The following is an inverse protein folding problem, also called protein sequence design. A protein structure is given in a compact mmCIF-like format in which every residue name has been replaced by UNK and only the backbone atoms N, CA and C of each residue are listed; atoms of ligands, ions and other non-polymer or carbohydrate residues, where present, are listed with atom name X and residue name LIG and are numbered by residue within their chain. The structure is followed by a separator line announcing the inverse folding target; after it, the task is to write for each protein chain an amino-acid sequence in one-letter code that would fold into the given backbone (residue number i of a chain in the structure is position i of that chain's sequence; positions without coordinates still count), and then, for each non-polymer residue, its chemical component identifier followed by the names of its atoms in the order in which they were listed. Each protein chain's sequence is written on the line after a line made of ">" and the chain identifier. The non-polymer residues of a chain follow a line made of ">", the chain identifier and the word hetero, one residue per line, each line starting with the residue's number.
data_IF_762960969070
#
_entry.id   IF_762960969070
#
_cell.length_a   1.000
_cell.length_b   1.000
_cell.length_c   1.000
_cell.angle_alpha   90.00
_cell.angle_beta   90.00
_cell.angle_gamma   90.00
#
_symmetry.space_group_name_H-M   'P 1'
#
loop_
_entity.id
_entity.type
_entity.pdbx_description
1 polymer ?
#
# COMPACT_ATOMS: atom_id res chain seq x y z
N UNK A 1 23.50 1.17 -19.54
CA UNK A 1 22.43 1.69 -19.01
C UNK A 1 22.40 1.80 -17.25
N UNK A 2 21.82 3.12 -16.65
CA UNK A 2 21.62 2.97 -15.90
C UNK A 2 20.63 1.85 -15.56
N UNK A 3 20.62 0.87 -14.51
CA UNK A 3 19.61 -0.07 -14.21
C UNK A 3 18.60 1.14 -13.47
N UNK A 4 17.40 1.31 -13.50
CA UNK A 4 16.53 1.92 -13.13
C UNK A 4 15.63 1.17 -11.60
N UNK A 5 16.46 2.23 -10.55
CA UNK A 5 16.75 1.27 -9.07
C UNK A 5 15.12 2.13 -9.00
N UNK A 6 14.63 0.69 -8.04
CA UNK A 6 13.16 1.29 -7.78
C UNK A 6 13.28 1.18 -6.16
N UNK A 7 12.21 1.55 -5.16
CA UNK A 7 12.08 0.65 -3.99
C UNK A 7 12.05 -0.89 -3.99
N UNK A 8 12.28 -1.53 -2.59
CA UNK A 8 11.84 -2.94 -2.34
C UNK A 8 10.28 -3.21 -2.20
N UNK A 9 9.49 -3.75 -2.76
CA UNK A 9 8.24 -3.62 -2.80
C UNK A 9 7.31 -4.50 -1.98
N UNK A 10 6.85 -4.66 -0.73
CA UNK A 10 6.00 -5.72 0.05
C UNK A 10 4.79 -5.33 0.40
N UNK A 11 4.20 -6.54 -0.38
CA UNK A 11 2.85 -6.03 -0.11
C UNK A 11 2.42 -6.62 1.16
N UNK A 12 2.04 -6.34 2.10
CA UNK A 12 1.23 -6.55 3.24
C UNK A 12 -0.36 -6.61 3.56
N UNK A 13 -0.75 -7.61 3.60
CA UNK A 13 -2.72 -7.62 4.23
C UNK A 13 -2.85 -8.72 5.16
N UNK A 14 -3.50 -8.53 5.69
CA UNK A 14 -4.59 -9.78 6.09
C UNK A 14 -5.60 -9.73 5.24
N UNK A 15 -6.34 -11.51 5.23
CA UNK A 15 -7.10 -11.72 4.38
C UNK A 15 -7.76 -12.94 4.99
N UNK A 16 -9.15 -13.01 4.86
CA UNK A 16 -10.21 -14.49 5.22
C UNK A 16 -10.03 -15.63 4.30
N UNK A 17 -10.42 -16.48 4.67
CA UNK A 17 -9.98 -17.81 3.82
C UNK A 17 -10.18 -17.90 2.62
N UNK A 18 -11.42 -17.34 2.50
CA UNK A 18 -12.30 -17.03 1.23
C UNK A 18 -11.68 -15.46 0.43
N UNK A 19 -10.53 -14.81 0.63
CA UNK A 19 -9.82 -13.80 -0.06
C UNK A 19 -10.30 -12.45 0.23
N UNK A 20 -10.84 -12.25 1.23
CA UNK A 20 -11.97 -10.80 1.76
C UNK A 20 -10.78 -10.29 2.26
N UNK A 21 -10.49 -8.77 2.04
CA UNK A 21 -9.69 -7.82 3.02
C UNK A 21 -10.75 -6.81 3.63
N UNK A 22 -11.95 -6.99 3.36
CA UNK A 22 -13.29 -6.36 4.16
C UNK A 22 -14.18 -6.79 4.23
N UNK A 23 -15.17 -6.70 4.85
CA UNK A 23 -16.96 -7.02 4.74
C UNK A 23 -17.21 -5.95 3.45
N UNK A 24 -18.89 -6.26 3.20
CA UNK A 24 -19.66 -5.41 1.81
C UNK A 24 -19.61 -3.99 2.69
N UNK A 25 -19.66 -4.08 4.22
CA UNK A 25 -19.77 -2.35 4.09
C UNK A 25 -18.03 -1.98 4.14
N UNK A 26 -17.27 -2.55 4.22
CA UNK A 26 -16.06 -1.78 4.30
C UNK A 26 -15.44 -2.51 5.91
N UNK A 27 -15.92 -3.30 6.53
CA UNK A 27 -15.19 -3.28 7.81
C UNK A 27 -13.78 -4.07 7.74
N UNK A 28 -12.39 -3.90 7.87
CA UNK A 28 -11.17 -4.36 7.37
C UNK A 28 -11.00 -5.33 9.11
N UNK A 29 -11.51 -5.30 9.87
CA UNK A 29 -11.17 -6.10 11.17
C UNK A 29 -11.14 -7.39 11.11
N UNK A 30 -9.75 -8.04 10.68
CA UNK A 30 -9.55 -9.66 10.71
C UNK A 30 -8.39 -9.46 11.56
N UNK A 31 -7.60 -8.81 11.61
CA UNK A 31 -6.31 -8.89 12.17
C UNK A 31 -6.45 -9.25 13.43
N UNK A 32 -5.80 -9.95 14.29
CA UNK A 32 -5.73 -9.83 15.71
C UNK A 32 -4.74 -9.10 16.53
N UNK A 33 -4.68 -8.77 17.14
CA UNK A 33 -3.27 -8.50 18.40
C UNK A 33 -2.40 -8.50 17.83
N UNK A 34 -1.82 -10.01 18.20
CA UNK A 34 -0.30 -10.68 17.23
C UNK A 34 -0.43 -9.54 16.30
N UNK A 35 -1.21 -10.09 15.03
CA UNK A 35 -0.91 -9.49 13.82
C UNK A 35 -0.52 -8.24 13.64
N UNK A 36 -1.38 -6.97 14.44
CA UNK A 36 -1.02 -5.86 14.73
C UNK A 36 0.40 -5.68 14.81
N UNK A 37 1.11 -6.42 16.07
CA UNK A 37 1.98 -6.51 16.81
C UNK A 37 2.94 -6.46 15.90
N UNK A 38 3.38 -7.62 14.53
CA UNK A 38 4.04 -7.78 13.85
C UNK A 38 3.94 -6.91 12.12
N UNK A 39 3.13 -6.78 12.11
CA UNK A 39 2.47 -5.50 11.04
C UNK A 39 3.43 -3.99 11.30
N UNK A 40 3.43 -3.47 12.98
CA UNK A 40 3.99 -2.38 13.47
C UNK A 40 5.31 -2.36 13.24
N UNK A 41 5.98 -4.19 13.57
CA UNK A 41 7.65 -4.39 13.79
C UNK A 41 7.87 -3.80 12.26
N UNK A 42 7.15 -4.43 10.93
CA UNK A 42 7.60 -4.60 10.10
C UNK A 42 7.06 -2.87 9.38
N UNK A 43 6.59 -2.01 9.95
CA UNK A 43 6.79 -0.95 9.33
C UNK A 43 7.66 -0.02 10.17
N UNK A 44 8.47 -0.52 10.91
CA UNK A 44 9.81 0.34 12.02
C UNK A 44 11.33 -0.32 10.69
N UNK A 45 10.60 -1.45 9.89
CA UNK A 45 11.55 -1.89 8.74
C UNK A 45 12.11 -1.24 7.33
N UNK A 46 10.52 -0.32 7.26
CA UNK A 46 10.64 0.40 5.45
C UNK A 46 10.76 1.72 5.69
N UNK A 47 11.09 2.50 4.37
CA UNK A 47 11.31 3.66 4.54
C UNK A 47 9.88 4.51 4.50
N UNK A 48 8.89 4.11 3.98
CA UNK A 48 7.39 4.26 3.41
C UNK A 48 6.17 3.46 3.85
N UNK A 49 5.47 3.67 3.67
CA UNK A 49 4.00 3.02 4.03
C UNK A 49 3.01 3.78 2.64
N UNK A 50 2.94 2.98 1.93
CA UNK A 50 1.97 3.17 0.53
C UNK A 50 0.53 2.69 0.79
N UNK A 51 -0.32 3.74 0.79
CA UNK A 51 -1.58 3.12 0.52
C UNK A 51 -2.63 4.11 -0.71
N UNK A 52 -3.36 3.86 -1.12
CA UNK A 52 -4.73 4.15 -2.10
C UNK A 52 -5.34 5.37 -1.84
N UNK A 53 -6.00 6.11 -2.00
CA UNK A 53 -6.70 6.97 -1.40
C UNK A 53 -7.94 6.50 -0.80
N UNK A 54 -8.50 5.38 -1.74
CA UNK A 54 -9.96 5.00 -1.31
C UNK A 54 -9.80 4.35 0.45
N UNK A 55 -8.13 3.98 0.47
CA UNK A 55 -8.12 3.97 2.09
C UNK A 55 -8.38 4.71 2.73
N UNK A 56 -7.92 6.12 2.75
CA UNK A 56 -7.60 7.35 3.58
C UNK A 56 -9.44 7.87 3.29
N UNK A 57 -10.40 7.75 1.98
CA UNK A 57 -11.68 8.32 2.51
C UNK A 57 -12.21 7.37 3.37
N UNK A 58 -11.77 5.99 3.42
CA UNK A 58 -13.11 5.43 3.89
C UNK A 58 -12.74 4.99 5.19
N UNK A 59 -11.29 5.13 6.07
CA UNK A 59 -10.91 4.62 7.23
C UNK A 59 -9.93 5.58 8.02
N UNK A 60 -9.68 6.70 7.33
CA UNK A 60 -8.97 7.82 7.75
C UNK A 60 -7.65 7.62 9.13
N UNK A 61 -6.57 6.45 8.05
CA UNK A 61 -5.50 5.79 9.27
C UNK A 61 -5.15 6.82 9.57
N UNK A 62 -4.14 6.56 10.72
CA UNK A 62 -3.37 7.60 11.21
C UNK A 62 -1.99 7.14 10.50
N UNK A 63 -1.85 5.73 9.91
CA UNK A 63 -0.44 4.92 9.79
C UNK A 63 0.75 5.85 10.74
N UNK A 64 0.53 5.00 11.83
CA UNK A 64 1.69 5.19 12.86
C UNK A 64 2.37 4.04 13.51
N UNK A 65 3.19 4.05 13.95
CA UNK A 65 3.67 2.94 15.03
C UNK A 65 3.08 3.28 16.53
N UNK A 66 3.00 2.13 16.62
CA UNK A 66 2.49 2.57 18.18
C UNK A 66 2.83 1.66 19.53
N UNK A 67 3.76 0.58 18.99
CA UNK A 67 4.19 -0.81 19.93
C UNK A 67 5.93 -0.58 19.73
N UNK A 68 6.24 -0.14 19.03
CA UNK A 68 8.14 -0.04 18.84
C UNK A 68 8.18 1.45 18.90
N UNK A 69 9.71 1.71 19.24
CA UNK A 69 10.60 2.69 18.73
C UNK A 69 10.84 3.01 17.61
N UNK A 70 10.76 3.89 17.08
CA UNK A 70 11.04 4.80 15.60
C UNK A 70 11.79 6.23 15.55
N UNK A 71 12.55 6.30 14.10
CA UNK A 71 12.78 7.50 13.51
C UNK A 71 11.56 8.17 13.02
N UNK A 72 10.64 7.68 12.32
CA UNK A 72 9.44 7.96 11.78
C UNK A 72 9.28 7.22 10.21
N UNK A 73 8.87 7.49 9.04
CA UNK A 73 9.09 7.02 7.93
C UNK A 73 7.80 7.94 6.93
N UNK A 74 8.17 8.29 5.45
CA UNK A 74 7.03 8.29 5.03
C UNK A 74 5.80 7.94 4.46
N UNK A 75 4.89 8.54 5.14
CA UNK A 75 3.09 8.20 4.16
C UNK A 75 3.31 8.73 2.89
N UNK A 76 2.91 7.54 1.93
CA UNK A 76 2.57 7.87 0.42
C UNK A 76 1.44 7.32 0.12
N UNK A 77 0.65 8.29 -0.15
CA UNK A 77 -0.37 8.47 -0.47
C UNK A 77 -0.67 8.48 -2.06
N UNK A 78 -1.39 7.05 -2.80
CA UNK A 78 -1.79 7.31 -4.28
C UNK A 78 -3.09 7.85 -4.64
N UNK A 79 -2.83 9.47 -4.73
CA UNK A 79 -4.47 10.02 -5.52
C UNK A 79 -3.99 10.97 -6.22
N UNK A 80 -4.52 10.40 -7.63
CA UNK A 80 -4.40 10.77 -9.40
C UNK A 80 -4.64 11.83 -8.74
N UNK A 81 -5.89 12.85 -8.17
CA UNK A 81 -6.87 13.72 -8.12
C UNK A 81 -6.60 14.96 -7.36
N UNK A 82 -5.83 14.33 -6.48
CA UNK A 82 -5.14 15.00 -5.19
C UNK A 82 -6.93 15.35 -4.33
N UNK A 83 -7.62 14.59 -4.14
CA UNK A 83 -9.15 14.42 -3.40
C UNK A 83 -9.41 14.32 -2.01
N UNK A 84 -8.03 13.49 -1.17
CA UNK A 84 -8.34 13.55 -0.49
C UNK A 84 -8.47 14.85 0.86
N UNK A 85 -9.03 14.60 2.02
CA UNK A 85 -9.38 15.75 3.02
C UNK A 85 -7.87 16.40 3.32
N UNK A 86 -7.64 17.74 3.30
CA UNK A 86 -6.97 18.38 3.54
C UNK A 86 -6.37 17.91 5.38
N UNK A 87 -7.52 17.67 6.28
CA UNK A 87 -7.24 17.46 7.90
C UNK A 87 -7.82 15.93 7.45
N UNK A 88 -7.76 14.82 6.60
CA UNK A 88 -7.28 13.40 7.34
C UNK A 88 -6.24 13.48 7.64
N UNK A 89 -5.79 11.78 8.84
CA UNK A 89 -5.15 12.11 9.95
C UNK A 89 -3.40 11.92 8.72
N UNK A 90 -3.65 11.58 8.12
CA UNK A 90 -2.02 11.46 7.18
C UNK A 90 -1.31 12.32 6.92
N UNK A 91 -2.17 13.58 6.99
CA UNK A 91 -1.48 15.09 7.37
C UNK A 91 -1.57 15.41 8.47
N UNK A 92 -2.67 15.58 8.97
CA UNK A 92 -2.60 16.32 10.85
C UNK A 92 -1.80 15.94 11.72
N UNK A 93 -1.49 14.39 11.45
CA UNK A 93 -1.14 13.49 12.42
C UNK A 93 0.27 13.61 12.62
N UNK A 94 1.23 14.13 13.53
CA UNK A 94 2.45 14.10 13.66
C UNK A 94 3.19 14.54 11.98
N UNK A 95 3.00 15.07 11.59
CA UNK A 95 3.47 15.63 9.74
C UNK A 95 5.01 15.39 10.54
N UNK A 96 5.60 15.62 11.66
CA UNK A 96 6.88 16.04 12.22
C UNK A 96 7.71 14.53 11.81
N UNK A 97 7.40 13.56 12.28
CA UNK A 97 7.74 12.24 12.42
C UNK A 97 7.13 11.52 11.33
N UNK A 98 6.09 11.69 10.65
CA UNK A 98 5.57 11.13 9.39
C UNK A 98 5.07 11.89 8.52
N UNK A 99 6.27 11.82 7.92
CA UNK A 99 5.98 13.02 6.81
C UNK A 99 4.93 12.60 5.36
N UNK A 100 4.28 13.78 5.15
CA UNK A 100 3.46 12.63 3.98
C UNK A 100 3.87 13.45 2.36
N UNK A 101 3.83 12.08 2.00
CA UNK A 101 4.12 12.63 0.45
C UNK A 101 2.51 11.93 -0.66
N UNK A 102 2.18 13.00 -1.72
CA UNK A 102 0.88 12.28 -2.23
C UNK A 102 1.61 12.50 -3.46
N UNK A 103 0.89 11.07 -4.51
CA UNK A 103 1.34 10.69 -5.09
C UNK A 103 0.56 11.23 -6.31
N UNK A 104 0.23 12.07 -7.43
CA UNK A 104 -0.92 12.62 -8.68
C UNK A 104 -0.32 12.50 -9.85
N UNK A 105 -1.06 13.18 -10.62
CA UNK A 105 -0.89 12.97 -12.18
C UNK A 105 -0.44 14.15 -12.72
N UNK A 106 0.59 14.43 -13.51
CA UNK A 106 0.73 15.03 -14.62
C UNK A 106 0.21 16.02 -14.67
N UNK A 107 -1.32 15.68 -14.59
CA UNK A 107 -2.65 16.66 -15.33
C UNK A 107 -2.89 17.76 -14.03
N UNK A 108 -2.45 17.61 -12.91
CA UNK A 108 -3.23 17.96 -11.67
C UNK A 108 -3.05 19.63 -11.72
N UNK A 109 -3.81 20.56 -11.52
CA UNK A 109 -3.86 21.66 -11.56
C UNK A 109 -3.16 22.12 -10.39
N UNK A 110 -2.16 23.41 -10.87
CA UNK A 110 -1.21 23.87 -9.51
C UNK A 110 -1.82 24.15 -8.69
N UNK A 111 -2.62 25.38 -8.77
CA UNK A 111 -3.63 25.98 -7.84
C UNK A 111 -4.19 24.48 -6.91
N UNK A 112 -4.48 23.69 -7.12
CA UNK A 112 -4.53 22.53 -6.16
C UNK A 112 -3.50 21.45 -5.12
N UNK A 113 -2.08 21.81 -6.36
CA UNK A 113 -1.09 21.71 -5.70
C UNK A 113 -0.77 22.28 -4.46
N UNK A 114 -0.81 23.90 -4.86
CA UNK A 114 -0.26 24.79 -3.63
C UNK A 114 -1.30 24.75 -2.51
N UNK A 115 -2.47 24.04 -2.69
CA UNK A 115 -3.55 23.77 -1.55
C UNK A 115 -2.74 22.90 -1.12
N UNK A 116 -2.50 21.94 -0.94
CA UNK A 116 -1.64 20.83 -0.16
C UNK A 116 -0.36 21.07 0.23
N UNK A 117 0.47 22.18 -0.56
CA UNK A 117 1.88 22.39 -0.41
C UNK A 117 1.55 22.98 1.44
N UNK A 118 0.91 24.13 1.00
CA UNK A 118 0.94 24.67 3.00
C UNK A 118 0.59 23.85 4.11
N UNK A 119 0.45 23.04 3.83
CA UNK A 119 -0.22 22.09 5.13
C UNK A 119 1.37 20.87 5.03
N UNK A 120 2.48 21.71 4.72
CA UNK A 120 3.72 20.04 4.86
C UNK A 120 3.85 19.23 3.79
N UNK A 121 2.85 18.85 3.21
CA UNK A 121 2.59 17.82 2.07
C UNK A 121 3.48 18.27 0.89
N UNK A 122 4.20 16.84 0.58
CA UNK A 122 4.80 16.80 -0.62
C UNK A 122 4.24 16.37 -1.13
N UNK A 123 3.89 16.67 -2.88
CA UNK A 123 3.19 16.69 -4.23
C UNK A 123 4.56 15.50 -4.89
N UNK A 124 4.51 14.85 -5.94
CA UNK A 124 5.07 14.04 -6.57
C UNK A 124 4.19 13.68 -7.99
N UNK A 125 4.17 14.01 -8.77
CA UNK A 125 3.67 13.73 -10.40
C UNK A 125 4.16 12.72 -11.27
N UNK A 126 3.22 11.66 -11.30
CA UNK A 126 3.89 10.89 -12.34
C UNK A 126 2.90 10.65 -13.30
N UNK A 127 3.19 10.28 -14.63
CA UNK A 127 1.97 10.13 -15.82
C UNK A 127 1.16 11.21 -16.12
N UNK A 128 0.76 11.13 -17.20
CA UNK A 128 0.05 12.39 -18.31
C UNK A 128 -1.47 11.46 -18.13
N UNK A 129 -1.47 10.36 -17.86
CA UNK A 129 -3.23 9.38 -18.14
C UNK A 129 -3.72 10.04 -16.43
N UNK A 130 -5.15 9.36 -16.44
CA UNK A 130 -6.01 9.36 -15.50
C UNK A 130 -5.28 8.78 -13.93
N UNK A 131 -4.39 7.86 -13.77
CA UNK A 131 -3.93 7.67 -13.07
C UNK A 131 -2.09 7.40 -12.79
N UNK A 132 -1.81 7.61 -11.93
CA UNK A 132 -0.61 7.74 -11.28
C UNK A 132 0.39 6.39 -12.32
N UNK A 133 1.40 7.08 -12.66
CA UNK A 133 2.44 5.92 -13.45
C UNK A 133 3.52 5.81 -12.13
N UNK A 134 2.82 4.32 -12.33
CA UNK A 134 3.48 3.51 -10.47
C UNK A 134 4.87 2.99 -11.48
N UNK A 135 5.45 2.87 -12.72
CA UNK A 135 6.57 2.26 -13.29
C UNK A 135 7.67 3.87 -12.88
N UNK A 136 6.98 4.95 -13.39
CA UNK A 136 7.67 6.04 -13.29
C UNK A 136 7.74 6.65 -11.55
N UNK A 137 6.87 6.38 -11.42
CA UNK A 137 7.01 6.98 -9.85
C UNK A 137 8.04 6.29 -8.98
N UNK A 138 7.85 4.81 -9.06
CA UNK A 138 8.68 4.03 -8.33
C UNK A 138 10.64 4.39 -7.95
N UNK A 139 10.97 4.79 -9.41
CA UNK A 139 12.45 5.39 -9.36
C UNK A 139 12.26 7.19 -8.70
N UNK A 140 11.47 7.58 -9.03
CA UNK A 140 11.18 8.88 -8.91
C UNK A 140 11.50 9.12 -6.82
N UNK A 141 10.62 8.03 -6.26
CA UNK A 141 10.49 7.64 -4.66
C UNK A 141 12.33 7.32 -4.18
N UNK A 142 12.74 6.42 -5.24
CA UNK A 142 13.87 6.22 -5.04
C UNK A 142 15.11 7.23 -4.99
N UNK A 143 15.11 8.39 -6.11
CA UNK A 143 16.12 9.21 -5.61
C UNK A 143 15.89 9.74 -4.71
N UNK A 144 14.29 9.97 -3.97
CA UNK A 144 14.57 11.03 -2.46
C UNK A 144 15.16 9.78 -1.88
N UNK A 145 15.35 9.01 -1.67
CA UNK A 145 15.76 8.02 -0.02
C UNK A 145 14.89 7.27 0.33
N UNK A 146 13.83 6.75 -0.36
CA UNK A 146 12.84 5.91 -0.36
C UNK A 146 13.08 5.09 -0.73
N UNK A 147 13.80 3.48 -0.22
CA UNK A 147 14.32 1.93 -0.93
C UNK A 147 13.66 1.31 -0.57
N UNK A 148 12.55 1.23 0.54
CA UNK A 148 11.75 0.34 0.64
C UNK A 148 10.63 0.97 1.28
N UNK A 149 9.06 -0.58 0.38
CA UNK A 149 7.84 -0.01 0.51
C UNK A 149 6.89 -0.71 1.16
N UNK A 150 6.15 -0.80 2.24
CA UNK A 150 5.17 -1.33 2.74
C UNK A 150 3.94 -0.82 2.06
N UNK A 151 3.35 -1.82 1.06
CA UNK A 151 1.95 -1.76 0.19
C UNK A 151 0.75 -2.37 1.16
N UNK A 152 0.48 -1.43 1.48
CA UNK A 152 -1.36 -1.43 2.53
C UNK A 152 -2.18 -1.50 2.21
N UNK A 153 -2.47 -1.75 0.28
CA UNK A 153 -3.39 -1.29 0.15
C UNK A 153 -4.14 -0.22 -0.17
N UNK A 154 -5.17 0.57 -0.68
CA UNK A 154 -6.16 -0.78 -0.86
C UNK A 154 -6.53 -1.86 -2.31
N UNK A 155 -7.96 -2.67 -2.56
CA UNK A 155 -7.18 -3.59 -3.67
C UNK A 155 -7.33 -2.79 -5.62
N UNK A 156 -7.49 -1.74 -5.36
CA UNK A 156 -7.19 -1.04 -6.52
C UNK A 156 -5.85 -1.18 -6.93
N UNK A 157 -5.05 -0.70 -5.87
CA UNK A 157 -3.73 -0.40 -5.54
C UNK A 157 -2.91 -1.62 -6.02
N UNK A 158 -3.26 -2.72 -5.06
CA UNK A 158 -2.84 -3.70 -5.21
C UNK A 158 -2.57 -4.87 -6.73
N UNK A 159 -4.25 -4.78 -7.86
CA UNK A 159 -3.72 -4.59 -8.62
C UNK A 159 -2.79 -3.82 -9.47
N UNK A 160 -2.86 -2.45 -9.82
CA UNK A 160 -1.74 -1.60 -10.34
C UNK A 160 -0.20 -2.58 -10.09
N UNK A 161 0.39 -2.64 -8.96
CA UNK A 161 1.52 -3.45 -8.60
C UNK A 161 1.58 -4.70 -9.14
N UNK A 162 0.22 -5.51 -9.34
CA UNK A 162 0.48 -6.82 -9.61
C UNK A 162 0.32 -7.06 -11.30
N UNK A 163 -0.21 -5.77 -11.64
CA UNK A 163 -0.22 -5.84 -13.31
C UNK A 163 1.15 -5.57 -13.67
N UNK A 164 1.27 -4.71 -13.59
CA UNK A 164 2.88 -3.84 -13.62
C UNK A 164 4.31 -4.41 -12.88
N UNK A 165 3.84 -5.84 -12.18
CA UNK A 165 4.82 -6.74 -11.79
C UNK A 165 6.30 -5.75 -11.27
N UNK A 166 5.96 -4.96 -9.75
CA UNK A 166 6.16 -4.13 -8.98
C UNK A 166 6.43 -4.82 -8.03
N UNK A 167 5.83 -6.06 -7.67
CA UNK A 167 5.72 -6.08 -5.95
C UNK A 167 7.19 -7.70 -5.81
N UNK A 168 7.75 -7.17 -4.82
CA UNK A 168 9.03 -7.72 -4.87
C UNK A 168 8.77 -9.29 -3.47
N UNK A 169 8.15 -8.99 -2.62
CA UNK A 169 7.47 -9.72 -1.84
C UNK A 169 5.87 -9.76 -1.28
N UNK A 170 5.06 -10.58 -0.54
CA UNK A 170 3.78 -11.01 -0.17
C UNK A 170 4.24 -11.35 1.45
N UNK A 171 4.01 -10.36 2.03
CA UNK A 171 3.12 -11.16 3.64
C UNK A 171 2.06 -10.85 3.73
N UNK A 172 0.99 -12.54 3.86
CA UNK A 172 -0.32 -12.76 3.67
C UNK A 172 -0.64 -13.30 4.85
N UNK A 173 -1.51 -12.50 6.08
CA UNK A 173 -2.10 -13.05 6.89
C UNK A 173 -3.85 -14.02 6.59
N UNK A 174 -3.97 -14.88 6.87
CA UNK A 174 -5.09 -15.61 6.32
C UNK A 174 -5.64 -15.60 8.24
N UNK A 175 -6.69 -14.84 8.09
CA UNK A 175 -7.57 -15.31 9.03
C UNK A 175 -8.30 -16.37 9.35
N UNK A 176 -9.01 -16.88 10.47
CA UNK A 176 -10.01 -17.82 10.15
C UNK A 176 -11.34 -17.43 10.30
N UNK A 177 -11.65 -16.59 9.21
CA UNK A 177 -13.04 -16.29 8.95
C UNK A 177 -13.51 -16.49 7.06
N UNK A 178 -14.61 -16.23 6.81
CA UNK A 178 -15.12 -16.42 5.69
C UNK A 178 -16.45 -15.36 5.92
N UNK A 179 -15.87 -14.56 5.03
CA UNK A 179 -16.82 -13.31 4.79
C UNK A 179 -18.09 -13.58 3.52
N UNK A 180 -17.64 -14.08 2.24
CA UNK A 180 -18.20 -13.93 1.04
C UNK A 180 -19.30 -13.35 0.33
N UNK A 181 -19.65 -12.73 -0.42
CA UNK A 181 -20.47 -12.01 -1.03
C UNK A 181 -19.15 -11.38 -2.38
N UNK A 182 -20.45 -10.86 -2.95
CA UNK A 182 -19.38 -10.71 -4.41
C UNK A 182 -19.49 -9.22 -4.45
N UNK A 183 -19.37 -8.31 -3.49
CA UNK A 183 -19.63 -6.92 -2.92
C UNK A 183 -18.63 -6.32 -1.25
N UNK A 184 -17.90 -7.57 -1.16
CA UNK A 184 -16.84 -7.61 -0.32
C UNK A 184 -15.71 -7.55 -0.99
N UNK A 185 -14.23 -6.63 -0.43
CA UNK A 185 -13.07 -6.15 -0.81
C UNK A 185 -12.43 -7.24 -1.46
N UNK A 186 -11.81 -7.94 -1.99
CA UNK A 186 -11.08 -8.52 -2.07
C UNK A 186 -9.96 -8.23 -2.09
N UNK A 187 -8.73 -8.90 -1.47
CA UNK A 187 -7.34 -8.89 -1.93
C UNK A 187 -6.98 -8.06 -2.85
N UNK A 188 -7.11 -8.17 -3.94
CA UNK A 188 -6.86 -7.28 -5.34
C UNK A 188 -8.48 -7.18 -6.19
N UNK A 189 -8.35 -6.39 -6.57
CA UNK A 189 -9.70 -6.15 -7.89
C UNK A 189 -9.32 -5.43 -8.79
N UNK A 190 -10.04 -5.32 -9.92
CA UNK A 190 -9.78 -4.66 -11.44
C UNK A 190 -10.07 -5.26 -12.31
N UNK A 191 -9.27 -5.26 -13.66
CA UNK A 191 -9.82 -5.34 -14.97
C UNK A 191 -8.80 -7.41 -14.59
N UNK A 192 -8.33 -7.45 -14.17
CA UNK A 192 -7.80 -8.87 -13.81
C UNK A 192 -7.22 -9.10 -15.20
N UNK A 193 -5.99 -10.81 -14.85
CA UNK A 193 -5.51 -11.17 -16.35
C UNK A 193 -6.53 -12.08 -16.76
N UNK A 194 -6.47 -12.10 -18.57
CA UNK A 194 -7.28 -12.85 -19.06
C UNK A 194 -7.21 -14.32 -18.86
N UNK A 195 -5.67 -14.59 -18.84
CA UNK A 195 -5.28 -15.92 -18.93
C UNK A 195 -4.53 -16.47 -17.82
N UNK A 196 -4.30 -17.69 -16.82
CA UNK A 196 -3.29 -17.58 -16.53
C UNK A 196 -2.26 -17.89 -16.41
N UNK A 197 -1.56 -17.42 -17.21
CA UNK A 197 -0.29 -17.64 -18.16
C UNK A 197 0.41 -16.66 -18.04
N UNK A 198 -0.43 -15.39 -17.77
CA UNK A 198 -0.16 -13.79 -18.08
C UNK A 198 -0.05 -13.34 -16.56
N UNK A 199 -0.55 -14.85 -15.42
CA UNK A 199 -0.83 -13.71 -13.78
C UNK A 199 0.76 -13.95 -13.49
N UNK A 200 1.23 -12.92 -12.38
CA UNK A 200 2.17 -12.99 -11.66
C UNK A 200 2.28 -14.50 -10.65
N UNK A 201 3.86 -14.63 -10.94
CA UNK A 201 3.87 -16.19 -10.08
C UNK A 201 5.15 -15.68 -8.81
N UNK A 202 4.73 -16.59 -7.95
CA UNK A 202 5.32 -15.98 -6.44
C UNK A 202 6.06 -17.41 -5.94
N UNK A 203 6.88 -17.51 -4.98
CA UNK A 203 7.30 -18.57 -4.80
C UNK A 203 7.68 -18.97 -3.37
N UNK A 204 6.36 -19.73 -2.56
CA UNK A 204 6.47 -19.53 -1.21
C UNK A 204 7.89 -19.73 -0.68
N UNK A 205 8.55 -18.78 0.19
CA UNK A 205 9.49 -18.60 1.73
C UNK A 205 9.40 -19.23 2.64
N UNK A 206 8.29 -18.61 3.22
CA UNK A 206 7.84 -19.15 4.60
C UNK A 206 6.45 -19.59 4.69
N UNK A 207 6.03 -20.04 5.86
CA UNK A 207 5.21 -20.37 6.33
C UNK A 207 5.01 -20.44 8.51
N UNK A 208 4.30 -19.43 8.75
CA UNK A 208 3.97 -19.30 9.81
C UNK A 208 2.76 -19.62 10.48
N UNK A 209 2.50 -20.93 11.24
CA UNK A 209 1.75 -21.12 11.88
C UNK A 209 1.12 -20.58 13.16
N UNK A 210 0.07 -19.82 13.75
CA UNK A 210 -0.11 -19.43 14.61
C UNK A 210 -1.81 -19.35 14.85
N UNK A 211 -1.80 -20.40 16.36
CA UNK A 211 -3.12 -20.44 16.53
C UNK A 211 -3.91 -21.01 15.08
N UNK A 212 -4.76 -20.11 15.33
CA UNK A 212 -5.67 -20.13 14.01
C UNK A 212 -5.35 -19.53 13.08
N UNK A 213 -4.13 -18.67 12.64
CA UNK A 213 -4.06 -17.87 12.06
C UNK A 213 -2.66 -18.50 11.10
N UNK A 214 -2.65 -18.29 9.67
CA UNK A 214 -1.47 -18.64 8.71
C UNK A 214 -1.21 -17.45 8.47
N UNK A 215 0.49 -16.88 8.17
CA UNK A 215 0.96 -16.15 8.14
C UNK A 215 1.81 -16.56 6.44
N UNK A 216 1.98 -16.09 5.05
CA UNK A 216 2.91 -16.84 4.24
C UNK A 216 3.06 -15.96 4.33
N UNK A 217 4.42 -15.73 3.36
CA UNK A 217 5.47 -15.25 2.48
C UNK A 217 5.95 -15.20 1.22
N UNK A 218 5.68 -14.60 0.82
CA UNK A 218 6.28 -14.99 -0.98
C UNK A 218 7.02 -13.77 -1.34
N UNK A 219 7.77 -14.32 -2.30
CA UNK A 219 8.72 -13.40 -3.32
C UNK A 219 8.47 -13.87 -4.54
N UNK A 220 8.48 -12.55 -5.78
CA UNK A 220 9.14 -12.65 -6.86
C UNK A 220 9.63 -13.50 -7.17
N UNK A 221 8.98 -14.26 -8.41
CA UNK A 221 9.72 -15.74 -8.93
C UNK A 221 10.61 -15.19 -10.05
N UNK A 222 12.03 -15.22 -10.27
CA UNK A 222 12.67 -14.85 -11.53
C UNK A 222 12.01 -15.44 -12.45
N UNK A 223 12.15 -15.15 -13.54
CA UNK A 223 11.44 -14.97 -14.96
C UNK A 223 12.18 -16.22 -15.73
#
# INVERSE_FOLDING_TARGET
>A
MRENKKPYIILNAAMTIDGKIASKTGDPKISDEFDWKEVHKLRTQVDGIMVGKETILKDNPKLHIKFHEHEGYYRIVVDSNLTIPLDSNVISFQPEIYPTLICSTETTPIEKIEEYEVNNVKIIRSGTGKRVDLVKLLPMLYEIGIHSILLEGGASLNWSFIKDDLIDEIRLTIAPWIVGGKDAVSLVEGEGFEKMIQARRFKLLEIIHRDSYVVLKYKRSDK
#
